data_IF_964277644171
#
_entry.id   IF_964277644171
#
_cell.length_a   1.000
_cell.length_b   1.000
_cell.length_c   1.000
_cell.angle_alpha   90.00
_cell.angle_beta   90.00
_cell.angle_gamma   90.00
#
_symmetry.space_group_name_H-M   'P 1'
#
loop_
_entity.id
_entity.type
_entity.pdbx_description
1 polymer ?
#
# COMPACT_ATOMS: atom_id res chain seq x y z
N UNK A 1 9.00 29.81 3.27
CA UNK A 1 8.49 28.69 2.64
C UNK A 1 9.24 27.53 3.29
N UNK A 2 7.73 26.74 3.66
CA UNK A 2 8.20 25.14 4.49
C UNK A 2 7.81 24.17 2.91
N UNK A 3 8.72 23.74 2.73
CA UNK A 3 8.61 22.59 1.47
C UNK A 3 7.86 21.72 2.13
N UNK A 4 6.60 21.22 2.19
CA UNK A 4 5.82 20.19 2.50
C UNK A 4 4.93 19.32 1.51
N UNK A 5 4.64 18.04 1.88
CA UNK A 5 4.06 17.45 0.86
C UNK A 5 3.19 16.19 1.55
N UNK A 6 1.76 16.01 1.10
CA UNK A 6 1.23 15.05 1.46
C UNK A 6 1.56 13.81 0.75
N UNK A 7 2.19 12.57 1.85
CA UNK A 7 2.21 11.09 1.50
C UNK A 7 1.30 10.17 1.96
N UNK A 8 0.67 9.60 1.05
CA UNK A 8 -0.29 8.75 1.25
C UNK A 8 0.15 7.03 1.31
N UNK A 9 0.17 6.30 2.15
CA UNK A 9 1.38 5.71 1.91
C UNK A 9 0.33 4.34 1.75
N UNK A 10 0.19 3.50 0.40
CA UNK A 10 -0.83 2.30 0.62
C UNK A 10 -1.96 1.93 0.70
N UNK A 11 -2.68 2.84 0.25
CA UNK A 11 -4.21 2.93 0.93
C UNK A 11 -4.76 1.90 0.21
N UNK A 12 -4.31 0.63 -0.24
CA UNK A 12 -5.02 -0.18 -0.99
C UNK A 12 -5.48 -0.81 -0.79
N UNK A 13 -6.96 -1.93 -1.34
CA UNK A 13 -7.68 -2.95 -0.99
C UNK A 13 -7.60 -3.69 -0.35
N UNK A 14 -5.79 -4.51 -0.23
CA UNK A 14 -5.90 -5.32 -0.17
C UNK A 14 -4.97 -5.53 1.62
N UNK A 15 -4.91 -3.93 2.34
CA UNK A 15 -4.84 -3.65 3.42
C UNK A 15 -5.97 -2.68 3.98
N UNK A 16 -7.01 -3.03 3.25
CA UNK A 16 -8.47 -2.93 3.94
C UNK A 16 -9.97 -4.35 4.17
N UNK A 17 -10.81 -3.78 4.56
CA UNK A 17 -11.72 -4.51 4.50
C UNK A 17 -11.87 -6.17 3.61
N UNK A 18 -11.84 -6.86 4.05
CA UNK A 18 -11.82 -8.45 3.13
C UNK A 18 -10.65 -8.30 2.27
N UNK A 19 -9.55 -7.56 2.29
CA UNK A 19 -8.18 -7.48 1.63
C UNK A 19 -7.44 -8.87 1.75
N UNK A 20 -6.85 -9.11 1.24
CA UNK A 20 -5.79 -10.68 1.60
C UNK A 20 -4.99 -10.24 2.91
N UNK A 21 -4.46 -8.83 2.96
CA UNK A 21 -3.76 -8.34 4.47
C UNK A 21 -4.28 -7.22 5.13
N UNK A 22 -5.78 -7.55 5.11
CA UNK A 22 -6.87 -6.25 5.68
C UNK A 22 -6.28 -6.02 6.86
N UNK A 23 -6.14 -4.76 7.44
CA UNK A 23 -5.40 -3.85 8.76
C UNK A 23 -6.79 -3.51 8.83
N UNK A 24 -6.75 -3.54 10.21
CA UNK A 24 -8.00 -3.37 11.08
C UNK A 24 -8.51 -1.75 11.12
N UNK A 25 -9.55 -2.12 10.94
CA UNK A 25 -10.06 -0.37 10.68
C UNK A 25 -9.13 0.61 9.57
N UNK A 26 -8.74 -0.26 8.82
CA UNK A 26 -8.26 0.01 7.48
C UNK A 26 -8.94 1.26 7.00
N UNK A 27 -10.50 0.81 6.14
CA UNK A 27 -11.52 1.73 5.69
C UNK A 27 -11.40 3.03 6.11
N UNK A 28 -11.13 3.37 7.20
CA UNK A 28 -11.07 4.75 8.42
C UNK A 28 -10.36 5.19 7.83
N UNK A 29 -9.28 5.26 7.54
CA UNK A 29 -8.24 5.66 7.16
C UNK A 29 -8.17 6.23 5.91
N UNK A 30 -9.23 6.52 4.73
CA UNK A 30 -9.59 6.66 3.42
C UNK A 30 -9.94 8.08 3.90
N UNK A 31 -11.44 7.50 5.06
CA UNK A 31 -11.96 9.12 5.42
C UNK A 31 -10.90 10.46 5.28
N UNK A 32 -10.19 10.07 6.68
CA UNK A 32 -8.79 10.98 6.57
C UNK A 32 -8.11 11.45 6.11
N UNK A 33 -7.65 10.71 4.68
CA UNK A 33 -6.84 10.73 3.80
C UNK A 33 -7.15 11.50 2.76
N UNK A 34 -8.92 11.65 2.27
CA UNK A 34 -9.75 12.18 1.65
C UNK A 34 -9.92 14.08 2.47
N UNK A 35 -9.79 14.41 3.52
CA UNK A 35 -9.75 15.46 4.49
C UNK A 35 -8.73 15.82 4.52
N UNK A 36 -7.49 14.85 4.55
CA UNK A 36 -5.63 16.22 4.34
C UNK A 36 -6.28 16.17 2.64
N UNK A 37 -6.55 15.48 2.01
CA UNK A 37 -6.55 15.93 0.82
C UNK A 37 -7.06 17.41 0.76
N UNK A 38 -8.03 17.66 0.82
CA UNK A 38 -9.08 18.24 0.73
C UNK A 38 -8.22 20.01 1.51
N UNK A 39 -7.45 19.62 2.69
CA UNK A 39 -6.98 20.61 3.12
C UNK A 39 -5.37 21.27 2.33
N UNK A 40 -4.68 20.27 2.08
CA UNK A 40 -3.66 20.32 0.98
C UNK A 40 -4.07 21.18 -0.63
N UNK A 41 -4.87 20.94 -1.25
CA UNK A 41 -5.33 21.56 -2.76
C UNK A 41 -5.60 22.59 -2.67
N UNK A 42 -6.23 23.33 -1.98
CA UNK A 42 -6.13 25.02 -1.73
C UNK A 42 -5.04 25.74 -1.14
N UNK A 43 -3.97 24.68 -0.68
CA UNK A 43 -2.32 25.55 -0.42
C UNK A 43 -1.48 25.05 -1.38
N UNK A 44 -1.42 24.57 -2.27
CA UNK A 44 -0.95 23.86 -3.22
C UNK A 44 -0.02 23.00 -2.70
N UNK A 45 0.05 22.08 -1.66
CA UNK A 45 0.80 21.43 -0.95
C UNK A 45 0.83 19.96 -2.02
N UNK A 46 2.16 19.62 -2.82
CA UNK A 46 1.68 18.21 -3.37
C UNK A 46 1.19 17.32 -2.61
N UNK A 47 0.25 16.14 -2.98
CA UNK A 47 -0.24 14.89 -2.68
C UNK A 47 0.60 13.80 -3.67
N UNK A 48 0.56 12.79 -2.80
CA UNK A 48 1.85 11.83 -3.60
C UNK A 48 1.18 10.45 -3.02
N UNK A 49 1.34 9.23 -3.67
CA UNK A 49 0.74 7.98 -3.23
C UNK A 49 2.03 7.16 -3.46
N UNK A 50 2.39 6.12 -2.31
CA UNK A 50 2.57 4.84 -2.85
C UNK A 50 1.77 3.37 -2.73
N UNK A 51 2.43 2.73 -3.38
CA UNK A 51 1.32 1.50 -3.69
C UNK A 51 2.67 0.33 -3.56
N UNK A 52 2.02 -0.47 -2.63
CA UNK A 52 2.95 -1.97 -3.12
C UNK A 52 2.47 -2.91 -4.10
N UNK A 53 3.56 -2.97 -4.86
CA UNK A 53 3.22 -3.89 -6.18
C UNK A 53 4.13 -5.16 -6.82
N UNK A 54 3.69 -5.92 -6.02
CA UNK A 54 4.62 -6.94 -5.69
C UNK A 54 4.59 -7.99 -7.03
N UNK A 55 5.69 -9.06 -7.81
CA UNK A 55 5.31 -10.02 -8.44
C UNK A 55 4.76 -11.09 -7.83
N UNK A 56 3.90 -11.58 -8.29
CA UNK A 56 3.07 -12.60 -7.89
C UNK A 56 4.00 -14.06 -7.37
N UNK A 57 5.35 -13.99 -7.40
CA UNK A 57 6.31 -14.36 -6.89
C UNK A 57 7.61 -13.52 -5.68
N UNK A 58 6.60 -13.01 -5.44
CA UNK A 58 7.54 -11.94 -4.74
C UNK A 58 8.27 -12.76 -3.10
N UNK A 59 9.10 -13.15 -2.46
CA UNK A 59 9.71 -13.44 -1.37
C UNK A 59 9.65 -12.86 -0.48
N UNK A 60 8.57 -11.97 -0.30
CA UNK A 60 8.23 -11.87 1.26
C UNK A 60 6.67 -13.07 1.31
N UNK A 61 6.50 -13.07 0.36
CA UNK A 61 5.73 -14.15 0.53
C UNK A 61 5.66 -15.45 1.06
N UNK A 62 4.65 -16.00 2.07
CA UNK A 62 4.65 -17.33 2.59
C UNK A 62 4.20 -18.09 1.43
N UNK A 63 3.80 -18.42 0.72
CA UNK A 63 3.35 -19.19 -0.52
C UNK A 63 4.39 -19.29 -0.73
N UNK A 64 5.74 -18.60 -1.42
CA UNK A 64 6.85 -18.67 -1.77
C UNK A 64 7.86 -19.89 -0.91
N UNK A 65 7.41 -20.42 0.30
CA UNK A 65 8.23 -20.70 1.07
C UNK A 65 7.77 -22.02 1.86
N UNK A 66 6.67 -22.14 1.31
CA UNK A 66 5.60 -23.21 2.07
C UNK A 66 5.57 -23.29 3.25
N UNK A 67 5.49 -22.03 3.81
CA UNK A 67 5.26 -21.34 5.20
C UNK A 67 4.11 -20.81 5.50
N UNK A 68 3.46 -20.77 6.51
CA UNK A 68 2.32 -20.42 7.32
C UNK A 68 2.88 -18.45 7.44
N UNK A 69 1.82 -17.68 6.79
CA UNK A 69 1.27 -16.57 7.04
C UNK A 69 1.81 -16.14 8.63
N UNK A 70 2.48 -15.01 8.53
CA UNK A 70 3.20 -13.95 9.42
C UNK A 70 4.38 -14.72 10.12
N UNK A 71 4.48 -15.82 9.37
CA UNK A 71 6.02 -16.65 10.26
C UNK A 71 7.17 -16.17 10.29
N UNK A 72 8.28 -16.14 10.53
CA UNK A 72 9.71 -15.30 10.27
C UNK A 72 10.47 -16.77 9.11
N UNK A 73 10.89 -15.68 8.34
CA UNK A 73 11.84 -16.84 7.35
C UNK A 73 13.27 -15.17 7.62
N UNK A 74 13.82 -14.85 5.92
CA UNK A 74 14.50 -14.56 5.46
C UNK A 74 14.00 -13.87 4.14
N UNK A 75 14.84 -12.62 4.02
CA UNK A 75 14.69 -12.66 2.39
C UNK A 75 16.04 -11.67 2.21
N UNK A 76 16.88 -12.11 1.21
CA UNK A 76 17.75 -11.60 0.94
C UNK A 76 19.05 -11.40 1.55
N UNK A 77 19.00 -12.63 2.78
CA UNK A 77 19.98 -12.87 3.82
C UNK A 77 19.49 -12.32 5.37
N UNK A 78 18.48 -11.59 5.35
CA UNK A 78 17.92 -10.68 6.43
C UNK A 78 16.55 -11.18 6.73
N UNK A 79 16.01 -11.12 8.59
CA UNK A 79 15.40 -11.76 8.68
C UNK A 79 13.79 -10.99 8.64
N UNK A 80 12.66 -11.64 7.67
CA UNK A 80 11.86 -11.00 7.27
C UNK A 80 10.37 -11.63 8.00
N UNK A 81 9.42 -11.01 7.80
CA UNK A 81 7.98 -11.12 7.95
C UNK A 81 7.26 -11.88 6.66
N UNK A 82 7.09 -13.24 6.91
CA UNK A 82 6.60 -13.47 5.52
C UNK A 82 5.12 -13.31 5.82
N UNK A 83 4.86 -12.48 4.95
CA UNK A 83 3.34 -12.19 4.77
C UNK A 83 2.04 -12.91 3.46
N UNK A 84 0.97 -12.61 3.69
CA UNK A 84 -0.04 -13.54 2.94
C UNK A 84 0.03 -13.26 1.31
N UNK A 85 -0.48 -13.31 0.22
CA UNK A 85 0.18 -13.17 -0.85
C UNK A 85 -1.02 -11.88 -1.07
N UNK A 86 -0.36 -10.65 -1.42
CA UNK A 86 -0.64 -9.23 -1.08
C UNK A 86 -0.14 -8.46 -2.20
N UNK A 87 -1.37 -7.31 -2.98
CA UNK A 87 -0.74 -6.11 -3.36
C UNK A 87 -0.32 -6.75 -4.76
N UNK A 88 -0.64 -7.75 -5.38
CA UNK A 88 0.04 -8.31 -6.48
C UNK A 88 -0.28 -7.87 -7.97
N UNK A 89 0.89 -7.00 -8.88
CA UNK A 89 0.44 -6.75 -10.03
C UNK A 89 -0.32 -6.39 -10.70
N UNK A 90 -0.80 -5.94 -10.86
CA UNK A 90 -2.41 -5.69 -11.69
C UNK A 90 -3.33 -6.38 -11.19
N UNK A 91 -3.51 -6.63 -10.00
CA UNK A 91 -4.87 -7.38 -9.52
C UNK A 91 -5.42 -6.67 -9.15
N UNK A 92 -6.65 -6.50 -8.63
CA UNK A 92 -7.76 -5.50 -7.49
C UNK A 92 -7.63 -5.23 -6.47
N UNK A 93 -6.53 -6.30 -5.86
CA UNK A 93 -6.01 -6.22 -4.31
C UNK A 93 -4.88 -5.32 -4.02
N UNK A 94 -4.22 -4.59 -5.53
CA UNK A 94 -3.21 -4.01 -5.57
C UNK A 94 -3.37 -2.62 -6.03
N UNK A 95 -4.59 -2.56 -6.49
CA UNK A 95 -5.77 -1.04 -6.76
C UNK A 95 -5.41 0.07 -5.38
N UNK A 96 -5.38 1.43 -5.70
CA UNK A 96 -5.80 2.68 -4.46
C UNK A 96 -7.01 2.01 -4.18
N UNK A 97 -7.41 1.74 -3.08
CA UNK A 97 -9.20 1.95 -2.36
C UNK A 97 -10.31 3.04 -3.23
N UNK A 98 -11.21 2.56 -3.71
CA UNK A 98 -12.03 3.21 -4.55
C UNK A 98 -12.58 4.28 -3.96
N UNK A 99 -12.85 4.42 -2.75
CA UNK A 99 -13.62 5.59 -2.25
C UNK A 99 -12.39 6.71 -1.96
N UNK A 100 -11.06 6.21 -2.38
CA UNK A 100 -9.78 7.49 -2.20
C UNK A 100 -10.15 8.51 -3.52
N UNK A 101 -9.88 9.78 -3.29
CA UNK A 101 -9.68 11.03 -4.06
C UNK A 101 -8.30 10.71 -5.62
N UNK A 102 -8.33 9.64 -5.75
CA UNK A 102 -7.35 9.43 -6.94
C UNK A 102 -7.01 10.23 -7.62
N UNK A 103 -7.89 11.25 -8.04
CA UNK A 103 -8.18 12.56 -8.95
C UNK A 103 -6.51 13.25 -8.35
N UNK A 104 -6.91 13.73 -6.93
CA UNK A 104 -5.57 14.32 -6.31
C UNK A 104 -4.75 14.38 -6.46
N UNK A 105 -4.13 12.94 -6.76
CA UNK A 105 -2.66 12.46 -6.69
C UNK A 105 -1.73 13.07 -7.66
N UNK A 106 -1.19 13.88 -7.45
CA UNK A 106 -0.61 14.13 -8.11
C UNK A 106 0.89 13.01 -9.02
N UNK A 107 0.98 12.57 -8.46
CA UNK A 107 2.33 11.50 -8.68
C UNK A 107 2.20 9.93 -7.36
N UNK A 108 1.79 8.60 -8.38
CA UNK A 108 2.15 7.75 -7.59
C UNK A 108 3.51 6.52 -7.87
N UNK A 109 3.86 6.11 -6.86
CA UNK A 109 5.06 5.36 -6.50
C UNK A 109 4.91 4.04 -6.49
N UNK A 110 5.15 3.14 -7.19
CA UNK A 110 5.58 1.74 -7.05
C UNK A 110 6.38 1.58 -5.59
N UNK A 111 6.24 0.20 -5.23
CA UNK A 111 7.38 -0.09 -4.20
C UNK A 111 7.31 -2.08 -4.32
N UNK A 112 8.71 -2.97 -3.81
CA UNK A 112 7.86 -3.65 -4.10
C UNK A 112 8.28 -4.47 -5.10
N UNK A 113 8.81 -4.38 -6.35
CA UNK A 113 8.63 -4.74 -8.22
C UNK A 113 9.35 -5.96 -7.86
N UNK A 114 10.42 -6.31 -7.03
CA UNK A 114 11.81 -7.27 -7.19
C UNK A 114 11.04 -8.46 -6.80
N UNK A 115 11.06 -9.68 -7.53
CA UNK A 115 10.60 -11.14 -6.78
C UNK A 115 11.55 -11.35 -5.92
#
# INVERSE_FOLDING_TARGET
MTNRALLLVDLQNDFCAGGALAVAEGDSTIDIANALIDWCQPRQIPVLASQDWHPAQHGSFASQHQAEPYSQGKLDGLPQTLWPDHCVQHTDGAALHPLLNQHAIDACIYKGENP
#
